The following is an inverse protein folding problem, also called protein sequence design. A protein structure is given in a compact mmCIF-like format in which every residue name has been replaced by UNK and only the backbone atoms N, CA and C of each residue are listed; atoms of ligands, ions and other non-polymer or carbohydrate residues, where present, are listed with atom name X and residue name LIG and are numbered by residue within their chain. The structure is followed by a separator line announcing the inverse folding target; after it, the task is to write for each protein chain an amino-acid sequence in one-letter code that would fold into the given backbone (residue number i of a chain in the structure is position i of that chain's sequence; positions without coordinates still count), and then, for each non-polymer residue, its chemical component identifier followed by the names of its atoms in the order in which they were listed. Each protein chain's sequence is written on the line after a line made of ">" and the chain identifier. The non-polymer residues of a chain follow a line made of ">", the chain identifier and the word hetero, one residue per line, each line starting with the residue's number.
data_IF_784193521892
#
_entry.id   IF_784193521892
#
_cell.length_a   1.000
_cell.length_b   1.000
_cell.length_c   1.000
_cell.angle_alpha   90.00
_cell.angle_beta   90.00
_cell.angle_gamma   90.00
#
_symmetry.space_group_name_H-M   'P 1'
#
loop_
_entity.id
_entity.type
_entity.pdbx_description
1 polymer ?
#
# COMPACT_ATOMS: atom_id res chain seq x y z
N UNK A 1 -3.63 -24.74 -17.66
CA UNK A 1 -3.51 -24.07 -18.91
C UNK A 1 -3.59 -22.39 -18.00
N UNK A 2 -4.29 -21.97 -17.35
CA UNK A 2 -3.74 -20.71 -16.81
C UNK A 2 -2.95 -20.39 -15.97
N UNK A 3 -2.62 -20.97 -14.85
CA UNK A 3 -1.14 -21.40 -14.51
C UNK A 3 -0.07 -20.50 -15.26
N UNK A 4 -0.20 -21.84 -15.87
CA UNK A 4 1.42 -21.48 -16.72
C UNK A 4 0.72 -20.81 -17.59
N UNK A 5 0.28 -19.98 -18.16
CA UNK A 5 0.04 -18.65 -18.50
C UNK A 5 0.36 -17.60 -18.18
N UNK A 6 -0.28 -16.99 -16.75
CA UNK A 6 0.08 -15.89 -15.86
C UNK A 6 1.85 -16.49 -15.53
N UNK A 7 2.19 -17.29 -15.29
CA UNK A 7 3.65 -17.62 -14.93
C UNK A 7 4.68 -16.81 -16.40
N UNK A 8 4.45 -17.35 -17.59
CA UNK A 8 5.01 -16.83 -18.92
C UNK A 8 4.39 -15.44 -18.93
N UNK A 9 3.79 -14.75 -18.78
CA UNK A 9 3.09 -13.15 -18.46
C UNK A 9 4.08 -12.50 -17.60
N UNK A 10 4.04 -13.46 -16.36
CA UNK A 10 4.63 -12.57 -15.15
C UNK A 10 6.28 -12.36 -15.21
N UNK A 11 6.88 -13.39 -15.91
CA UNK A 11 8.20 -13.92 -16.32
C UNK A 11 8.26 -12.88 -17.52
N UNK A 12 8.09 -12.88 -18.56
CA UNK A 12 7.97 -11.89 -19.72
C UNK A 12 8.09 -10.24 -19.55
N UNK A 13 6.85 -10.27 -18.44
CA UNK A 13 6.54 -8.88 -17.62
C UNK A 13 7.62 -8.36 -17.16
N UNK A 14 8.79 -8.89 -15.99
CA UNK A 14 9.64 -9.08 -15.27
C UNK A 14 10.87 -9.08 -15.86
N UNK A 15 11.25 -10.21 -17.22
CA UNK A 15 12.37 -10.15 -18.17
C UNK A 15 12.22 -8.41 -19.11
N UNK A 16 11.18 -8.04 -18.95
CA UNK A 16 11.06 -6.47 -20.04
C UNK A 16 11.29 -5.47 -18.96
N UNK A 17 10.91 -5.55 -17.88
CA UNK A 17 11.38 -4.47 -16.81
C UNK A 17 12.69 -4.42 -16.66
N UNK A 18 13.28 -5.43 -16.90
CA UNK A 18 14.69 -5.56 -15.98
C UNK A 18 15.68 -4.88 -17.09
N UNK A 19 15.07 -5.67 -19.13
CA UNK A 19 15.79 -4.74 -19.77
C UNK A 19 15.78 -3.67 -20.16
N UNK A 20 14.55 -3.15 -20.02
CA UNK A 20 14.42 -1.78 -20.13
C UNK A 20 15.19 -0.86 -18.72
N UNK A 21 14.57 -0.82 -17.93
CA UNK A 21 15.69 -0.49 -16.91
C UNK A 21 16.97 -0.47 -16.61
N UNK A 22 17.65 -1.65 -17.20
CA UNK A 22 19.05 -1.78 -17.30
C UNK A 22 19.53 -1.04 -18.89
N UNK A 23 18.53 -0.71 -19.47
CA UNK A 23 19.00 0.40 -20.34
C UNK A 23 19.10 1.62 -20.77
N UNK A 24 17.88 2.22 -19.30
CA UNK A 24 18.00 3.47 -18.60
C UNK A 24 17.47 4.75 -19.48
N UNK A 25 16.81 4.48 -20.51
CA UNK A 25 16.78 5.22 -21.58
C UNK A 25 15.21 5.57 -21.82
N UNK A 26 14.10 4.61 -21.95
CA UNK A 26 12.87 4.66 -21.75
C UNK A 26 12.30 3.38 -20.63
N UNK A 27 10.96 3.74 -20.75
CA UNK A 27 10.46 2.98 -19.40
C UNK A 27 9.96 3.90 -18.10
N UNK A 28 11.15 4.31 -17.66
CA UNK A 28 10.59 5.37 -16.62
C UNK A 28 11.31 7.04 -17.04
N UNK A 29 10.65 7.96 -16.25
CA UNK A 29 10.94 8.99 -16.54
C UNK A 29 11.97 9.69 -16.19
N UNK A 30 12.07 9.27 -14.77
CA UNK A 30 13.29 9.30 -13.66
C UNK A 30 14.37 8.09 -14.28
N UNK A 31 15.42 8.35 -14.50
CA UNK A 31 16.40 6.98 -14.38
C UNK A 31 16.97 6.74 -13.36
N UNK A 32 17.64 5.56 -13.30
CA UNK A 32 18.94 5.32 -12.12
C UNK A 32 19.56 5.82 -12.09
N UNK A 33 20.50 6.33 -10.89
CA UNK A 33 21.62 6.44 -10.84
C UNK A 33 22.82 5.76 -9.87
N UNK A 34 23.83 5.74 -10.58
CA UNK A 34 24.89 5.29 -9.21
C UNK A 34 25.15 6.06 -8.41
N UNK A 35 25.00 5.28 -6.68
CA UNK A 35 25.01 5.86 -5.75
C UNK A 35 26.23 5.57 -5.01
N UNK A 36 26.37 6.00 -4.20
CA UNK A 36 27.80 5.95 -3.43
C UNK A 36 27.96 4.14 -2.57
N UNK A 37 26.70 3.43 -2.67
CA UNK A 37 26.80 2.30 -1.68
C UNK A 37 25.67 1.66 -3.02
N UNK A 38 26.18 0.38 -3.17
CA UNK A 38 25.59 -0.88 -4.07
C UNK A 38 24.12 -0.14 -3.69
N UNK A 39 23.75 -1.05 -1.85
CA UNK A 39 22.51 -0.85 -1.77
C UNK A 39 21.71 0.50 -2.05
N UNK A 40 22.19 1.93 -2.27
CA UNK A 40 21.81 3.30 -2.73
C UNK A 40 21.42 2.89 -4.31
N UNK A 41 22.14 2.32 -5.08
CA UNK A 41 22.45 2.15 -6.14
C UNK A 41 21.24 1.12 -7.04
N UNK A 42 20.80 0.08 -5.90
CA UNK A 42 19.77 -0.74 -5.95
C UNK A 42 18.29 -0.43 -5.80
N UNK A 43 18.31 0.72 -4.73
CA UNK A 43 17.32 1.10 -4.44
C UNK A 43 16.67 2.22 -5.20
N UNK A 44 17.54 2.67 -6.16
CA UNK A 44 17.42 3.93 -7.37
C UNK A 44 17.10 3.39 -8.59
N UNK A 45 17.51 1.46 -8.50
CA UNK A 45 17.23 0.57 -9.82
C UNK A 45 15.33 0.50 -9.44
N UNK A 46 15.34 -0.02 -8.14
CA UNK A 46 13.81 0.29 -7.71
C UNK A 46 12.68 1.22 -7.86
N UNK A 47 13.68 2.41 -7.82
CA UNK A 47 12.62 3.56 -7.37
C UNK A 47 11.68 3.64 -8.82
N UNK A 48 10.64 3.47 -9.00
CA UNK A 48 9.59 3.49 -9.85
C UNK A 48 8.51 4.45 -9.96
N UNK A 49 8.62 5.20 -10.51
CA UNK A 49 7.57 6.59 -11.09
C UNK A 49 5.99 6.09 -10.62
N UNK A 50 5.33 6.07 -9.63
CA UNK A 50 3.82 5.79 -9.57
C UNK A 50 3.33 6.11 -9.97
N UNK A 51 3.11 8.02 -10.44
CA UNK A 51 2.29 9.22 -10.90
C UNK A 51 2.83 9.94 -11.42
N UNK A 52 2.51 9.69 -13.07
CA UNK A 52 1.64 8.93 -13.43
C UNK A 52 2.72 7.38 -13.55
N UNK A 53 1.77 6.86 -14.03
CA UNK A 53 2.17 5.27 -13.85
C UNK A 53 2.82 5.01 -14.86
N UNK A 54 4.69 4.76 -14.74
CA UNK A 54 5.44 4.50 -15.85
C UNK A 54 5.34 3.42 -15.69
N UNK A 55 5.94 2.87 -17.36
CA UNK A 55 6.08 1.59 -17.80
C UNK A 55 6.14 0.37 -17.25
N UNK A 56 7.66 0.99 -16.78
CA UNK A 56 8.63 -0.04 -15.72
C UNK A 56 7.63 -0.26 -14.90
N UNK A 57 7.16 0.47 -14.27
CA UNK A 57 5.88 0.92 -12.65
C UNK A 57 5.34 -0.41 -13.20
N UNK A 58 4.50 -0.45 -14.23
CA UNK A 58 3.28 -1.39 -14.71
C UNK A 58 4.23 -2.60 -14.81
N UNK A 59 4.55 -2.74 -15.56
CA UNK A 59 5.88 -4.21 -15.89
C UNK A 59 6.09 -5.02 -14.47
N UNK A 60 7.02 -4.27 -13.51
CA UNK A 60 7.44 -4.68 -12.34
C UNK A 60 6.43 -5.30 -11.49
N UNK A 61 5.18 -4.37 -10.95
CA UNK A 61 4.53 -4.68 -10.30
C UNK A 61 3.22 -5.80 -11.32
N UNK A 62 2.71 -5.68 -12.17
CA UNK A 62 1.90 -6.53 -12.84
C UNK A 62 2.78 -7.95 -13.09
N UNK A 63 3.85 -7.69 -13.36
CA UNK A 63 5.07 -9.02 -13.20
C UNK A 63 4.82 -9.97 -12.08
N UNK A 64 5.56 -9.21 -10.76
CA UNK A 64 5.25 -9.73 -9.58
C UNK A 64 3.70 -10.20 -9.42
N UNK A 65 2.43 -9.72 -9.32
CA UNK A 65 1.26 -10.13 -8.60
C UNK A 65 0.85 -10.98 -9.88
N UNK A 66 1.26 -11.06 -11.19
CA UNK A 66 0.69 -12.36 -11.47
C UNK A 66 1.55 -13.86 -10.82
N UNK A 67 2.69 -13.31 -10.78
CA UNK A 67 3.67 -14.92 -9.93
C UNK A 67 3.28 -14.76 -8.68
N UNK A 68 2.90 -13.87 -7.58
CA UNK A 68 2.11 -14.34 -6.40
C UNK A 68 0.88 -14.44 -6.87
N UNK A 69 0.32 -14.74 -7.20
CA UNK A 69 -1.16 -14.89 -7.81
C UNK A 69 -1.35 -16.59 -7.83
N UNK A 70 -0.20 -17.08 -9.09
CA UNK A 70 0.12 -18.15 -9.00
C UNK A 70 0.21 -19.13 -7.65
N UNK A 71 1.05 -18.43 -7.11
CA UNK A 71 1.67 -18.78 -5.97
C UNK A 71 0.80 -19.34 -4.83
N UNK A 72 -0.16 -18.18 -4.89
CA UNK A 72 -1.29 -18.24 -3.46
C UNK A 72 -2.24 -18.65 -3.73
N UNK A 73 -2.57 -19.04 -5.34
CA UNK A 73 -3.71 -19.89 -5.86
C UNK A 73 -4.20 -21.16 -5.73
N UNK A 74 -4.93 -21.30 -4.20
CA UNK A 74 -5.05 -22.90 -3.79
C UNK A 74 -4.97 -22.64 -2.71
N UNK A 75 -4.07 -21.62 -1.36
CA UNK A 75 -3.78 -21.60 -0.37
C UNK A 75 -4.97 -21.61 0.52
N UNK A 76 -4.94 -22.61 1.53
CA UNK A 76 -6.19 -22.40 2.30
C UNK A 76 -5.61 -22.40 4.02
N UNK A 77 -4.95 -21.56 4.39
CA UNK A 77 -3.71 -21.31 5.64
C UNK A 77 -4.99 -20.21 6.55
N UNK A 78 -4.19 -20.23 8.03
CA UNK A 78 -4.71 -19.16 8.91
C UNK A 78 -4.09 -17.53 8.37
N UNK A 79 -3.32 -17.77 7.72
CA UNK A 79 -2.42 -16.38 7.08
C UNK A 79 -3.42 -15.64 5.88
N UNK A 80 -3.90 -16.54 5.12
CA UNK A 80 -4.82 -16.55 3.75
C UNK A 80 -6.02 -15.89 4.07
N UNK A 81 -6.79 -16.73 5.27
CA UNK A 81 -7.47 -15.94 5.85
C UNK A 81 -7.69 -15.16 6.75
N UNK A 82 -6.81 -14.89 7.60
CA UNK A 82 -6.21 -13.18 8.17
C UNK A 82 -6.61 -12.23 6.73
N UNK A 83 -5.59 -12.82 6.02
CA UNK A 83 -5.22 -11.41 5.06
C UNK A 83 -7.14 -11.12 3.87
N UNK A 84 -7.61 -12.30 3.76
CA UNK A 84 -9.16 -12.25 3.10
C UNK A 84 -10.04 -11.39 3.96
N UNK A 85 -10.09 -10.88 4.84
CA UNK A 85 -10.98 -9.98 5.90
C UNK A 85 -10.43 -8.77 5.03
N UNK A 86 -9.48 -8.46 5.05
CA UNK A 86 -9.14 -6.96 4.12
C UNK A 86 -9.61 -7.13 3.12
N UNK A 87 -9.08 -8.06 2.39
CA UNK A 87 -9.14 -7.93 1.04
C UNK A 87 -10.87 -7.93 0.69
N UNK A 88 -11.90 -8.18 1.71
CA UNK A 88 -13.54 -8.33 1.32
C UNK A 88 -13.81 -7.35 1.26
N UNK A 89 -13.74 -6.29 2.37
CA UNK A 89 -13.89 -5.07 2.54
C UNK A 89 -12.92 -3.77 2.49
N UNK A 90 -12.25 -3.79 1.00
CA UNK A 90 -11.22 -2.84 1.22
C UNK A 90 -11.55 -1.38 1.13
N UNK A 91 -12.93 -1.23 0.51
CA UNK A 91 -13.21 0.22 0.67
C UNK A 91 -13.79 0.82 2.18
N UNK A 92 -14.24 0.03 2.65
CA UNK A 92 -14.66 0.14 4.22
C UNK A 92 -12.93 0.02 4.74
N UNK A 93 -12.47 -0.32 4.74
CA UNK A 93 -10.89 -0.05 4.96
C UNK A 93 -10.51 1.19 5.07
N UNK A 94 -10.12 1.28 3.57
CA UNK A 94 -10.08 2.99 3.01
C UNK A 94 -10.35 4.17 3.87
N UNK A 95 -11.83 3.62 3.81
CA UNK A 95 -12.70 5.13 4.74
C UNK A 95 -12.42 5.45 6.35
N UNK A 96 -12.48 4.10 7.04
CA UNK A 96 -12.17 3.79 8.57
C UNK A 96 -11.00 4.31 8.79
N UNK A 97 -9.98 3.57 7.93
CA UNK A 97 -8.62 3.84 8.29
C UNK A 97 -8.21 5.35 8.26
N UNK A 98 -8.87 6.62 7.11
CA UNK A 98 -8.58 7.77 7.42
C UNK A 98 -9.60 8.24 8.48
N UNK A 99 -10.62 7.75 8.98
CA UNK A 99 -11.29 8.63 10.12
C UNK A 99 -10.50 8.21 11.42
N UNK A 100 -9.51 7.16 11.72
CA UNK A 100 -8.60 6.38 12.60
C UNK A 100 -7.52 7.13 13.09
N UNK A 101 -6.71 7.47 11.53
CA UNK A 101 -5.28 7.82 11.58
C UNK A 101 -5.24 9.53 11.97
N UNK A 102 -6.28 9.86 11.28
CA UNK A 102 -6.40 11.71 11.51
C UNK A 102 -6.63 12.22 12.99
N UNK A 103 -7.29 11.25 14.15
CA UNK A 103 -7.65 11.62 15.15
C UNK A 103 -6.20 10.90 16.22
N UNK A 104 -5.05 10.16 15.66
CA UNK A 104 -4.37 9.52 16.38
C UNK A 104 -3.46 10.79 16.03
N UNK A 105 -3.46 11.16 14.81
CA UNK A 105 -2.25 12.45 14.26
C UNK A 105 -2.56 13.10 15.46
N UNK A 106 -3.79 14.14 15.55
CA UNK A 106 -3.85 15.02 16.45
C UNK A 106 -3.33 14.47 17.93
N UNK A 107 -3.68 13.72 18.32
CA UNK A 107 -3.48 13.01 19.51
C UNK A 107 -2.28 13.65 19.58
N UNK A 108 -0.77 12.85 18.74
CA UNK A 108 0.27 12.74 18.64
C UNK A 108 0.77 14.26 18.81
N UNK A 109 0.12 14.90 17.94
CA UNK A 109 0.60 16.18 17.95
C UNK A 109 0.44 17.38 18.99
N UNK A 110 -1.12 17.13 19.94
CA UNK A 110 -1.10 17.80 20.99
C UNK A 110 -0.14 17.05 22.20
N UNK A 111 0.06 15.60 22.15
CA UNK A 111 0.87 15.38 23.09
C UNK A 111 2.77 15.91 23.06
N UNK A 112 2.79 16.23 21.72
CA UNK A 112 4.57 16.82 21.10
C UNK A 112 4.31 18.38 21.66
N UNK A 113 2.97 18.84 22.16
CA UNK A 113 2.77 20.45 23.08
C UNK A 113 2.64 21.71 22.18
N UNK A 114 1.99 20.77 21.10
CA UNK A 114 1.31 22.36 19.66
C UNK A 114 -0.17 22.53 20.07
N UNK A 115 -0.22 23.72 19.50
CA UNK A 115 -1.64 24.42 20.31
C UNK A 115 -2.06 23.82 18.58
N UNK A 116 -3.89 24.47 18.62
CA UNK A 116 -4.59 24.15 18.09
C UNK A 116 -4.26 25.50 17.15
N UNK A 117 -3.72 26.40 17.38
CA UNK A 117 -3.19 27.84 16.31
C UNK A 117 -2.05 26.95 15.34
N UNK A 118 -1.51 26.05 15.77
CA UNK A 118 -0.44 25.98 15.19
C UNK A 118 -0.55 25.10 13.83
N UNK A 119 -2.29 24.38 13.94
CA UNK A 119 -2.05 23.68 12.95
C UNK A 119 -2.49 24.46 11.63
N UNK A 120 -2.20 23.62 10.63
CA UNK A 120 -2.56 24.36 9.22
C UNK A 120 -3.26 23.40 8.53
N UNK A 121 -4.30 23.70 8.16
CA UNK A 121 -5.39 22.89 7.36
C UNK A 121 -5.09 23.29 5.91
N UNK A 122 -4.94 21.91 4.88
CA UNK A 122 -4.93 21.86 3.64
C UNK A 122 -4.00 21.09 3.51
N UNK A 123 -2.89 21.32 2.54
CA UNK A 123 -1.98 20.42 2.41
C UNK A 123 -0.97 19.55 3.52
N UNK A 124 -1.25 20.02 4.56
CA UNK A 124 -0.35 19.40 5.87
C UNK A 124 -1.35 18.89 6.64
N UNK A 125 -2.83 18.18 6.32
CA UNK A 125 -3.54 17.40 7.08
C UNK A 125 -3.73 17.85 8.46
N UNK A 126 -3.50 19.41 8.99
CA UNK A 126 -3.71 19.20 10.26
C UNK A 126 -2.65 19.59 11.08
N UNK A 127 -0.97 19.32 9.97
CA UNK A 127 -0.03 19.27 10.79
C UNK A 127 0.88 20.49 10.95
N UNK A 128 1.51 20.71 11.98
CA UNK A 128 2.39 21.75 12.42
C UNK A 128 3.43 22.29 11.26
N UNK A 129 3.22 23.73 11.15
CA UNK A 129 4.46 23.88 9.91
C UNK A 129 5.96 23.53 10.57
N UNK A 130 6.35 23.67 11.62
CA UNK A 130 7.55 23.51 12.29
C UNK A 130 8.24 22.07 12.42
N UNK A 131 7.15 20.76 11.51
CA UNK A 131 7.11 19.63 11.52
C UNK A 131 7.13 18.68 12.74
N UNK A 132 5.93 18.04 12.47
CA UNK A 132 5.42 17.25 13.43
C UNK A 132 5.54 15.92 12.93
N UNK A 133 6.40 14.85 13.90
CA UNK A 133 6.91 13.64 13.78
C UNK A 133 7.33 12.99 14.68
N UNK A 134 7.22 11.36 14.41
CA UNK A 134 7.93 10.25 15.47
C UNK A 134 8.92 9.68 15.04
N UNK A 135 9.92 8.97 15.26
CA UNK A 135 11.36 8.08 14.58
C UNK A 135 10.65 7.06 13.80
N UNK A 136 10.99 6.61 12.67
CA UNK A 136 10.66 5.91 12.00
C UNK A 136 10.09 4.21 12.65
N UNK A 137 10.71 3.81 13.42
CA UNK A 137 10.45 2.82 14.32
C UNK A 137 8.68 3.53 15.10
N UNK A 138 8.64 4.00 15.66
CA UNK A 138 7.43 4.50 16.05
C UNK A 138 6.05 4.59 15.30
N UNK A 139 6.48 4.94 14.04
CA UNK A 139 5.65 5.36 12.50
C UNK A 139 5.46 3.55 12.46
N UNK A 140 6.07 2.76 12.28
CA UNK A 140 5.85 1.14 12.43
C UNK A 140 4.87 0.39 13.49
N UNK A 141 5.20 1.11 14.65
CA UNK A 141 4.30 0.81 15.57
C UNK A 141 2.79 1.25 15.89
N UNK A 142 2.40 2.27 14.99
CA UNK A 142 1.50 3.05 14.82
C UNK A 142 0.83 2.28 14.28
N UNK A 143 1.62 2.07 12.76
CA UNK A 143 0.82 1.97 11.93
C UNK A 143 0.59 -0.09 12.28
N UNK A 144 1.21 -0.51 12.83
CA UNK A 144 0.81 -2.42 12.82
C UNK A 144 0.06 -1.90 14.16
N UNK A 145 -0.02 -0.82 15.24
CA UNK A 145 -1.17 -0.81 15.88
C UNK A 145 -2.60 -0.58 15.87
N UNK A 146 -2.93 -0.24 14.24
CA UNK A 146 -3.85 0.44 13.20
C UNK A 146 -4.06 -0.75 12.00
N UNK A 147 -3.05 -1.21 12.11
CA UNK A 147 -4.20 -2.95 10.90
C UNK A 147 -4.41 -3.76 11.91
N UNK A 148 -3.98 -3.53 13.05
CA UNK A 148 -4.56 -4.94 14.71
C UNK A 148 -5.54 -4.43 14.48
N UNK A 149 -5.96 -3.28 14.97
CA UNK A 149 -7.47 -1.98 15.70
C UNK A 149 -8.22 -2.61 14.33
N UNK A 150 -7.56 -2.72 13.08
CA UNK A 150 -8.83 -2.32 11.91
C UNK A 150 -9.19 -3.96 11.31
N UNK A 151 -8.71 -5.04 12.23
CA UNK A 151 -8.89 -6.23 12.04
C UNK A 151 -10.19 -6.87 12.17
N UNK A 152 -10.81 -6.28 13.45
CA UNK A 152 -12.17 -6.83 14.04
C UNK A 152 -12.82 -6.11 13.74
N UNK A 153 -12.83 -4.72 13.17
CA UNK A 153 -13.53 -3.83 12.18
C UNK A 153 -13.83 -4.20 11.06
N UNK A 154 -13.01 -4.88 10.30
CA UNK A 154 -13.05 -5.20 9.19
C UNK A 154 -14.43 -6.97 8.88
N UNK A 155 -13.57 -7.57 10.14
CA UNK A 155 -14.65 -9.11 9.88
C UNK A 155 -15.39 -8.79 10.11
N UNK A 156 -16.44 -7.78 11.18
CA UNK A 156 -17.48 -7.50 11.61
C UNK A 156 -18.21 -7.23 10.28
N UNK A 157 -17.64 -6.10 9.76
CA UNK A 157 -18.93 -5.07 8.72
C UNK A 157 -18.42 -6.28 7.34
N UNK A 158 -17.79 -7.05 7.18
CA UNK A 158 -17.63 -8.92 6.22
C UNK A 158 -18.51 -9.35 6.50
N UNK A 159 -19.01 -9.78 7.78
CA UNK A 159 -20.31 -10.43 8.41
C UNK A 159 -21.65 -9.95 8.41
N UNK A 160 -20.83 -8.55 8.47
CA UNK A 160 -22.46 -7.84 8.35
C UNK A 160 -23.42 -7.97 6.94
N UNK A 161 -22.01 -7.31 5.89
CA UNK A 161 -22.76 -7.26 4.70
C UNK A 161 -22.89 -8.65 4.26
N UNK A 162 -22.66 -9.42 4.91
CA UNK A 162 -23.32 -11.31 3.84
C UNK A 162 -24.45 -11.67 4.75
N UNK A 163 -24.56 -10.94 5.50
CA UNK A 163 -25.94 -11.10 6.18
C UNK A 163 -27.15 -10.56 6.50
N UNK A 164 -26.64 -9.22 5.46
CA UNK A 164 -27.26 -8.17 5.05
C UNK A 164 -27.98 -7.71 3.41
N UNK A 165 -27.73 -8.67 2.14
CA UNK A 165 -27.83 -8.91 0.89
C UNK A 165 -28.51 -8.23 0.19
N UNK A 166 -29.98 -7.90 1.27
CA UNK A 166 -30.91 -6.72 0.94
C UNK A 166 -30.71 -5.56 0.40
N UNK A 167 -29.58 -4.95 1.33
CA UNK A 167 -29.02 -3.33 1.34
C UNK A 167 -28.02 -3.83 0.05
N UNK A 168 -28.14 -3.28 -1.39
CA UNK A 168 -27.52 -3.05 -2.45
C UNK A 168 -26.62 -2.27 -2.24
N UNK A 169 -26.59 -1.07 -1.68
CA UNK A 169 -25.39 0.23 -1.39
C UNK A 169 -24.26 -0.93 -0.20
N UNK A 170 -24.49 -1.39 0.42
CA UNK A 170 -23.18 -2.34 0.98
C UNK A 170 -22.19 -2.69 -0.13
N UNK A 171 -22.94 -3.47 -1.40
CA UNK A 171 -22.12 -4.12 -2.26
C UNK A 171 -21.31 -2.78 -2.66
N UNK A 172 -21.61 -1.87 -3.11
CA UNK A 172 -20.54 -1.16 -3.05
C UNK A 172 -19.31 -0.59 -1.92
N UNK A 173 -19.59 -0.75 -0.88
CA UNK A 173 -18.96 -0.40 0.07
C UNK A 173 -18.10 -1.52 0.72
#
# INVERSE_FOLDING_TARGET
>A
MRKQLFIKLGLISLALFVILRFINIYGDGAPWLAQKSGLYTFLSFINLTKYPPSLDYCLCFIGLLLLILVWVEGLQNRFTAFTTVYGKVPLFYFLVHWYIIHPILFIMVFMQGFHSSDLVFGSNFGRPKQGSGIALWGVYLVWIGVVLLMYPLCKWYGNYKLSHPEKKWLRYL
#
